data_IF_195448026722
#
_entry.id   IF_195448026722
#
_cell.length_a   1.000
_cell.length_b   1.000
_cell.length_c   1.000
_cell.angle_alpha   90.00
_cell.angle_beta   90.00
_cell.angle_gamma   90.00
#
_symmetry.space_group_name_H-M   'P 1'
#
loop_
_entity.id
_entity.type
_entity.pdbx_description
1 polymer ?
#
# COMPACT_ATOMS: atom_id res chain seq x y z
N UNK A 1 5.53 10.39 -1.78
CA UNK A 1 5.25 11.44 -1.17
C UNK A 1 6.05 11.55 0.61
N UNK A 2 6.56 10.01 0.73
CA UNK A 2 7.12 9.87 2.48
C UNK A 2 8.22 10.71 2.01
N UNK A 3 8.91 10.44 0.76
CA UNK A 3 10.09 11.17 0.66
C UNK A 3 10.11 12.26 0.35
N UNK A 4 8.99 13.00 -0.17
CA UNK A 4 9.45 14.27 0.09
C UNK A 4 8.81 15.08 1.25
N UNK A 5 8.16 14.41 2.21
CA UNK A 5 8.17 14.53 3.71
C UNK A 5 9.53 14.37 4.43
N UNK A 6 10.30 14.08 3.90
CA UNK A 6 11.33 14.21 4.34
C UNK A 6 11.29 12.46 5.56
N UNK A 7 10.15 11.58 5.45
CA UNK A 7 10.41 10.35 6.32
C UNK A 7 10.24 9.23 5.47
N UNK A 8 11.18 8.84 4.53
CA UNK A 8 11.17 7.67 3.48
C UNK A 8 10.83 6.41 4.36
N UNK A 9 9.65 5.55 3.24
CA UNK A 9 9.06 4.82 4.08
C UNK A 9 8.37 4.53 5.42
N UNK A 10 7.82 5.63 6.10
CA UNK A 10 7.00 5.61 7.52
C UNK A 10 5.53 6.04 7.12
N UNK A 11 5.04 4.94 6.33
CA UNK A 11 3.41 5.73 6.00
C UNK A 11 2.60 5.69 7.47
N UNK A 12 3.13 5.04 8.22
CA UNK A 12 2.05 5.37 9.91
C UNK A 12 2.16 6.47 10.43
N UNK A 13 3.26 7.25 10.19
CA UNK A 13 3.66 8.47 10.91
C UNK A 13 2.50 9.78 10.45
N UNK A 14 2.15 10.06 11.10
CA UNK A 14 0.50 11.42 11.28
C UNK A 14 1.07 11.93 10.52
N UNK A 15 2.17 12.84 10.32
CA UNK A 15 2.56 13.85 9.25
C UNK A 15 2.48 13.09 7.78
N UNK A 16 2.49 12.09 7.34
CA UNK A 16 2.05 11.51 6.19
C UNK A 16 0.71 11.27 5.73
N UNK A 17 0.64 11.03 7.10
CA UNK A 17 -1.17 10.52 6.55
C UNK A 17 -1.96 11.69 6.83
N UNK A 18 -2.10 13.07 7.38
CA UNK A 18 -2.27 13.78 7.20
C UNK A 18 -2.52 14.50 5.95
N UNK A 19 -1.36 14.77 5.45
CA UNK A 19 -0.99 15.20 4.53
C UNK A 19 -1.54 14.19 3.07
N UNK A 20 -1.50 13.18 3.13
CA UNK A 20 -2.62 12.11 2.26
C UNK A 20 -4.09 12.69 2.38
N UNK A 21 -4.33 12.54 3.66
CA UNK A 21 -5.32 13.04 3.81
C UNK A 21 -6.42 14.55 3.22
N UNK A 22 -5.23 15.53 3.54
CA UNK A 22 -5.76 16.60 3.40
C UNK A 22 -5.83 16.75 1.68
N UNK A 23 -5.15 15.72 1.04
CA UNK A 23 -5.36 15.78 -0.65
C UNK A 23 -6.68 15.17 -0.76
N UNK A 24 -7.04 14.02 -0.28
CA UNK A 24 -8.50 13.18 -0.10
C UNK A 24 -9.73 14.52 -0.33
N UNK A 25 -9.20 14.96 1.10
CA UNK A 25 -10.08 15.93 1.29
C UNK A 25 -10.87 17.08 0.73
N UNK A 26 -9.32 17.62 -0.21
CA UNK A 26 -9.33 18.38 -0.97
C UNK A 26 -9.86 17.72 -2.32
N UNK A 27 -9.91 17.09 -2.57
CA UNK A 27 -10.36 16.30 -4.15
C UNK A 27 -12.02 16.51 -4.06
N UNK A 28 -12.61 15.34 -2.72
CA UNK A 28 -13.80 15.21 -2.58
C UNK A 28 -14.41 16.38 -2.15
N UNK A 29 -14.33 17.33 -1.64
CA UNK A 29 -14.76 19.09 -1.49
C UNK A 29 -14.57 19.56 -3.30
N UNK A 30 -14.28 18.93 -4.29
CA UNK A 30 -14.36 19.32 -5.30
C UNK A 30 -15.10 18.43 -6.59
N UNK A 31 -15.76 17.15 -5.80
CA UNK A 31 -16.42 16.13 -6.51
C UNK A 31 -15.37 15.33 -7.53
N UNK A 32 -14.10 15.52 -7.20
CA UNK A 32 -13.39 14.75 -7.89
C UNK A 32 -12.76 13.15 -6.51
N UNK A 33 -12.67 12.27 -7.75
CA UNK A 33 -11.93 10.67 -6.90
C UNK A 33 -10.63 10.48 -6.78
N UNK A 34 -10.08 10.32 -5.69
CA UNK A 34 -9.07 9.73 -5.44
C UNK A 34 -8.73 8.32 -6.07
N UNK A 35 -7.07 8.17 -5.91
CA UNK A 35 -6.73 6.46 -5.98
C UNK A 35 -5.80 6.85 -5.16
N UNK A 36 -5.25 6.27 -4.31
CA UNK A 36 -4.67 5.63 -3.64
C UNK A 36 -3.49 4.50 -4.08
N UNK A 37 -2.08 4.08 -4.18
CA UNK A 37 -1.53 3.12 -4.61
C UNK A 37 -0.69 2.45 -2.64
N UNK A 38 -1.41 1.35 -2.73
CA UNK A 38 -1.05 0.67 -1.27
C UNK A 38 -0.56 -0.84 -2.12
N UNK A 39 0.24 -1.36 -0.99
CA UNK A 39 0.59 -2.63 -1.38
C UNK A 39 0.33 -3.77 -0.46
N UNK A 40 -0.69 -3.07 0.64
CA UNK A 40 -1.28 -4.37 1.43
C UNK A 40 -2.48 -4.18 1.71
N UNK A 41 -3.69 -5.67 1.72
CA UNK A 41 -4.73 -4.68 2.29
C UNK A 41 -5.06 -4.10 3.68
N UNK A 42 -4.41 -4.28 4.21
CA UNK A 42 -4.39 -3.36 5.51
C UNK A 42 -4.27 -1.81 5.36
N UNK A 43 -3.32 -1.52 4.39
CA UNK A 43 -2.68 -0.03 3.83
C UNK A 43 -4.33 0.29 2.83
N UNK A 44 -4.94 -0.58 1.91
CA UNK A 44 -6.29 -0.39 1.10
C UNK A 44 -6.98 0.19 2.06
N UNK A 45 -7.60 -1.31 2.85
CA UNK A 45 -8.40 -0.46 3.96
C UNK A 45 -8.23 0.79 5.02
N UNK A 46 -7.42 0.74 5.47
CA UNK A 46 -6.89 2.59 5.62
C UNK A 46 -7.81 3.19 4.77
N UNK A 47 -6.90 3.52 4.00
CA UNK A 47 -7.39 4.62 3.28
C UNK A 47 -8.59 4.89 2.36
N UNK A 48 -9.11 3.38 2.31
CA UNK A 48 -10.63 3.69 1.27
C UNK A 48 -11.70 4.17 2.97
N UNK A 49 -11.34 3.39 4.33
CA UNK A 49 -11.98 4.37 5.45
C UNK A 49 -11.71 6.03 5.43
N UNK A 50 -10.46 6.66 4.79
CA UNK A 50 -10.23 7.95 5.01
C UNK A 50 -11.09 8.62 3.37
N UNK A 51 -11.98 7.90 2.57
CA UNK A 51 -12.54 8.29 1.44
C UNK A 51 -11.96 8.21 0.20
N UNK A 52 -10.38 7.40 0.23
CA UNK A 52 -10.05 7.09 -1.67
C UNK A 52 -10.76 6.13 -1.97
N UNK A 53 -11.44 6.43 -3.39
CA UNK A 53 -12.56 5.90 -4.37
C UNK A 53 -11.80 4.51 -5.40
N UNK A 54 -10.18 4.32 -5.12
CA UNK A 54 -10.01 3.82 -6.14
C UNK A 54 -8.73 3.45 -5.58
N UNK A 55 -8.05 1.97 -5.40
CA UNK A 55 -6.82 1.30 -5.07
C UNK A 55 -6.25 0.99 -6.44
N UNK A 56 -5.25 1.64 -6.48
CA UNK A 56 -3.72 0.64 -7.12
C UNK A 56 -3.42 -0.55 -6.57
N UNK A 57 -3.56 -1.50 -6.05
CA UNK A 57 -2.68 -2.45 -5.56
C UNK A 57 -1.93 -3.29 -6.18
N UNK A 58 -0.52 -2.87 -5.80
CA UNK A 58 0.61 -3.25 -5.62
C UNK A 58 0.61 -3.40 -7.00
N UNK A 59 1.96 -4.21 -7.49
CA UNK A 59 2.64 -4.06 -8.91
C UNK A 59 2.49 -5.88 -9.20
N UNK A 60 2.37 -6.07 -10.52
CA UNK A 60 2.27 -7.41 -10.93
C UNK A 60 3.88 -7.97 -10.58
N UNK A 61 5.23 -7.61 -11.21
CA UNK A 61 6.46 -7.87 -10.31
C UNK A 61 6.37 -8.01 -8.62
N UNK A 62 5.24 -7.49 -8.42
CA UNK A 62 5.72 -7.70 -6.42
C UNK A 62 4.77 -9.22 -6.74
N UNK A 63 3.45 -9.03 -6.86
CA UNK A 63 2.83 -10.34 -6.97
C UNK A 63 3.39 -11.29 -7.49
N UNK A 64 4.51 -11.61 -8.47
CA UNK A 64 4.74 -12.47 -8.96
C UNK A 64 6.29 -12.88 -7.83
N UNK A 65 6.84 -11.93 -7.45
CA UNK A 65 8.04 -12.23 -6.37
C UNK A 65 7.64 -12.94 -5.24
N UNK A 66 6.35 -12.03 -4.73
CA UNK A 66 6.00 -12.79 -3.08
C UNK A 66 5.24 -14.32 -3.47
N UNK A 67 4.24 -14.28 -4.67
CA UNK A 67 4.05 -16.06 -4.81
C UNK A 67 5.17 -16.73 -5.03
N UNK A 68 5.96 -16.74 -6.07
CA UNK A 68 7.70 -17.98 -6.25
C UNK A 68 8.11 -17.59 -4.86
N UNK A 69 8.51 -16.64 -4.06
CA UNK A 69 9.16 -16.93 -2.58
C UNK A 69 8.29 -17.88 -1.56
N UNK A 70 6.84 -17.97 -1.90
CA UNK A 70 6.01 -18.55 -0.92
C UNK A 70 6.48 -20.43 -1.60
N UNK A 71 6.11 -20.32 -2.71
CA UNK A 71 5.90 -21.48 -3.24
C UNK A 71 7.59 -22.45 -2.84
N UNK A 72 8.47 -21.21 -3.34
CA UNK A 72 10.11 -22.10 -3.33
C UNK A 72 10.15 -22.18 -1.62
N UNK A 73 9.90 -21.10 -0.77
CA UNK A 73 10.36 -21.23 0.77
C UNK A 73 9.70 -22.78 1.17
N UNK A 74 8.28 -23.41 1.06
CA UNK A 74 7.74 -24.32 1.15
C UNK A 74 8.41 -25.67 0.67
N UNK A 75 8.69 -25.87 -0.69
CA UNK A 75 9.43 -26.65 -1.13
C UNK A 75 11.00 -27.01 -0.69
N UNK A 76 11.42 -25.90 -0.13
CA UNK A 76 12.33 -25.81 0.78
C UNK A 76 12.72 -25.91 2.20
N UNK A 77 11.74 -25.74 2.46
CA UNK A 77 11.76 -26.09 3.87
C UNK A 77 11.17 -27.79 4.20
N UNK A 78 10.76 -28.45 2.85
CA UNK A 78 10.41 -29.82 3.10
C UNK A 78 11.65 -30.54 1.99
N UNK A 79 12.56 -30.10 1.82
CA UNK A 79 13.86 -30.35 1.33
C UNK A 79 14.97 -30.76 2.29
N UNK A 80 14.50 -29.75 3.45
CA UNK A 80 15.54 -29.67 4.57
C UNK A 80 14.80 -30.32 5.57
N UNK A 81 13.85 -30.86 5.57
CA UNK A 81 13.39 -31.78 6.71
C UNK A 81 13.10 -33.37 6.46
N UNK A 82 13.96 -33.49 4.89
CA UNK A 82 14.08 -34.73 4.58
C UNK A 82 15.15 -35.41 3.88
#
# INVERSE_FOLDING_TARGET
>A
MSISLGIPDQYDQKVYQDTVKSVIDKSEAKGIATLVHQQTPDLSTFWISQGARFVLHGTDRRALQEGFKSDFGALREFADNH
#
